data_IF_505932397133
#
_entry.id   IF_505932397133
#
_cell.length_a   1.000
_cell.length_b   1.000
_cell.length_c   1.000
_cell.angle_alpha   90.00
_cell.angle_beta   90.00
_cell.angle_gamma   90.00
#
_symmetry.space_group_name_H-M   'P 1'
#
loop_
_entity.id
_entity.type
_entity.pdbx_description
1 polymer ?
#
# COMPACT_ATOMS: atom_id res chain seq x y z
N UNK A 1 6.68 -14.22 -15.58
CA UNK A 1 6.00 -13.34 -14.63
C UNK A 1 5.05 -12.35 -14.87
N UNK A 2 4.25 -12.30 -14.64
CA UNK A 2 3.67 -10.83 -14.96
C UNK A 2 4.26 -10.15 -13.77
N UNK A 3 4.61 -8.58 -14.59
CA UNK A 3 4.68 -7.33 -13.87
C UNK A 3 3.79 -7.20 -12.97
N UNK A 4 4.36 -6.74 -11.34
CA UNK A 4 3.61 -6.86 -10.42
C UNK A 4 3.76 -4.98 -9.79
N UNK A 5 2.54 -4.69 -10.75
CA UNK A 5 2.25 -2.87 -10.21
C UNK A 5 2.18 -2.48 -9.23
N UNK A 6 2.40 -3.41 -8.07
CA UNK A 6 1.73 -2.97 -6.76
C UNK A 6 0.66 -2.56 -6.77
N UNK A 7 -0.31 -1.94 -5.50
CA UNK A 7 -1.50 -2.48 -4.98
C UNK A 7 -2.17 -1.04 -5.17
N UNK A 8 -1.72 0.16 -6.11
CA UNK A 8 -2.51 1.23 -6.27
C UNK A 8 -2.59 2.20 -5.36
N UNK A 9 -3.74 3.48 -5.54
CA UNK A 9 -4.11 4.67 -4.45
C UNK A 9 -5.40 4.28 -4.63
N UNK A 10 -5.94 5.19 -3.31
CA UNK A 10 -7.25 4.74 -3.03
C UNK A 10 -7.53 6.24 -3.56
N UNK A 11 -8.46 6.00 -4.16
CA UNK A 11 -9.55 7.17 -5.11
C UNK A 11 -9.83 8.56 -4.54
N UNK A 12 -10.24 8.23 -2.92
CA UNK A 12 -10.76 9.12 -2.12
C UNK A 12 -9.82 10.02 -1.71
N UNK A 13 -8.60 9.21 -1.25
CA UNK A 13 -7.66 10.12 -0.24
C UNK A 13 -6.12 9.75 -0.81
N UNK A 14 -6.20 9.19 -2.08
CA UNK A 14 -4.66 9.05 -2.17
C UNK A 14 -3.45 8.27 -1.93
N UNK A 15 -4.28 7.39 -0.34
CA UNK A 15 -3.23 6.71 -0.22
C UNK A 15 -2.99 5.75 -0.39
N UNK A 16 -1.46 5.00 -0.73
CA UNK A 16 -1.06 3.97 -1.43
C UNK A 16 -1.84 2.69 -0.23
N UNK A 17 -2.58 2.20 -0.99
CA UNK A 17 -2.82 0.67 -0.61
C UNK A 17 -1.68 -0.12 -0.58
N UNK A 18 -2.11 -1.12 0.74
CA UNK A 18 -1.40 -1.99 0.99
C UNK A 18 -1.99 -3.82 0.65
N UNK A 19 -1.17 -4.81 0.93
CA UNK A 19 -1.87 -5.74 1.11
C UNK A 19 -2.97 -6.18 1.87
N UNK A 20 -4.29 -6.68 1.57
CA UNK A 20 -5.13 -6.62 2.86
C UNK A 20 -5.87 -5.10 2.94
N UNK A 21 -5.19 -3.85 2.23
CA UNK A 21 -5.94 -2.39 3.12
C UNK A 21 -6.72 -1.87 1.50
N UNK A 22 -7.33 -2.81 1.12
CA UNK A 22 -8.04 -2.38 -0.12
C UNK A 22 -9.24 -2.77 -0.62
N UNK A 23 -10.54 -2.52 -1.41
CA UNK A 23 -11.44 -2.56 -1.92
C UNK A 23 -11.37 -2.42 -3.38
N UNK A 24 -11.57 -3.30 -4.19
CA UNK A 24 -11.90 -2.71 -5.68
C UNK A 24 -13.59 -2.69 -6.12
N UNK A 25 -14.19 -1.66 -6.48
CA UNK A 25 -15.51 -1.70 -6.64
C UNK A 25 -15.86 -0.86 -7.84
N UNK A 26 -16.65 -1.30 -9.01
CA UNK A 26 -16.84 -0.33 -10.16
C UNK A 26 -15.53 0.08 -10.73
N UNK A 27 -14.52 -1.21 -11.00
CA UNK A 27 -12.93 -0.54 -11.04
C UNK A 27 -12.24 0.82 -10.78
N UNK A 28 -13.14 0.84 -9.89
CA UNK A 28 -12.20 2.02 -9.20
C UNK A 28 -11.61 0.84 -7.43
N UNK A 29 -10.43 1.60 -7.07
CA UNK A 29 -9.69 1.16 -5.80
C UNK A 29 -10.06 2.53 -4.90
N UNK A 30 -10.87 2.03 -3.78
CA UNK A 30 -10.71 2.43 -2.20
C UNK A 30 -9.87 1.49 -1.08
N UNK A 31 -9.27 1.96 -0.57
CA UNK A 31 -8.63 1.80 0.76
C UNK A 31 -9.89 1.27 1.80
N UNK A 32 -9.63 0.33 2.50
CA UNK A 32 -10.58 -0.05 3.10
C UNK A 32 -11.33 0.78 4.14
N UNK A 33 -10.56 1.82 4.85
CA UNK A 33 -11.66 3.02 5.82
C UNK A 33 -12.11 3.85 4.84
N UNK A 34 -11.58 4.55 3.60
CA UNK A 34 -12.51 5.20 2.84
C UNK A 34 -13.88 4.24 2.04
N UNK A 35 -13.82 3.35 1.90
CA UNK A 35 -15.23 1.96 1.97
C UNK A 35 -16.07 2.12 2.75
N UNK A 36 -15.28 1.84 3.70
CA UNK A 36 -16.20 1.53 4.99
C UNK A 36 -16.95 2.91 5.21
N UNK A 37 -16.57 4.06 5.50
CA UNK A 37 -16.91 5.54 5.10
C UNK A 37 -17.96 5.80 4.60
N UNK A 38 -18.15 5.47 3.19
CA UNK A 38 -18.62 5.71 2.46
C UNK A 38 -20.33 4.35 2.67
N UNK A 39 -19.82 3.24 3.10
CA UNK A 39 -21.55 2.53 3.12
C UNK A 39 -21.95 2.96 4.52
N UNK A 40 -21.02 3.08 5.25
CA UNK A 40 -21.48 3.81 6.73
C UNK A 40 -21.00 4.87 7.32
N UNK A 41 -21.19 5.92 7.11
CA UNK A 41 -20.72 7.41 7.63
C UNK A 41 -20.42 7.03 9.21
N UNK A 42 -20.80 6.52 10.04
CA UNK A 42 -21.20 6.76 11.49
C UNK A 42 -20.42 5.65 12.36
N UNK A 43 -19.61 4.62 11.28
CA UNK A 43 -18.57 4.01 11.86
C UNK A 43 -17.91 3.82 13.10
N UNK A 44 -18.47 3.62 14.12
CA UNK A 44 -17.39 4.04 15.33
C UNK A 44 -15.87 3.71 15.08
N UNK A 45 -15.67 2.85 14.57
CA UNK A 45 -13.62 2.76 14.48
C UNK A 45 -13.26 3.08 13.36
N UNK A 46 -14.15 4.23 12.68
CA UNK A 46 -13.27 4.31 11.25
C UNK A 46 -12.13 4.93 11.80
N UNK A 47 -12.12 6.25 12.61
CA UNK A 47 -10.59 6.48 12.85
C UNK A 47 -9.42 5.79 13.04
N UNK A 48 -9.83 4.64 13.68
CA UNK A 48 -8.66 3.43 13.91
C UNK A 48 -8.70 2.81 12.66
N UNK A 49 -9.41 2.22 12.05
CA UNK A 49 -9.38 1.46 10.42
C UNK A 49 -8.37 2.69 10.01
N UNK A 50 -8.49 4.41 9.85
CA UNK A 50 -7.72 4.87 8.97
C UNK A 50 -6.41 5.03 9.33
N UNK A 51 -6.02 4.82 11.15
CA UNK A 51 -5.03 4.90 10.79
C UNK A 51 -4.05 3.83 10.92
N UNK A 52 -4.69 3.22 10.68
CA UNK A 52 -4.02 1.67 10.44
C UNK A 52 -3.28 1.77 9.31
N UNK A 53 -4.79 1.83 8.40
CA UNK A 53 -4.23 1.91 6.72
C UNK A 53 -3.17 2.87 6.42
N UNK A 54 -2.87 3.89 7.43
CA UNK A 54 -1.85 4.86 7.09
C UNK A 54 -0.23 4.42 7.49
N UNK A 55 -0.49 3.73 8.85
CA UNK A 55 0.64 2.82 9.14
C UNK A 55 1.10 1.75 8.17
N UNK A 56 0.20 1.17 7.66
CA UNK A 56 0.58 0.05 7.09
C UNK A 56 0.94 0.40 6.11
N UNK A 57 0.84 1.85 5.31
CA UNK A 57 1.38 2.44 3.86
C UNK A 57 2.54 2.91 4.06
N UNK A 58 3.08 3.64 4.84
CA UNK A 58 4.44 4.04 6.16
C UNK A 58 4.95 3.02 6.00
N UNK A 59 5.14 1.38 6.83
CA UNK A 59 5.59 0.15 6.59
C UNK A 59 6.04 -0.08 5.54
N UNK A 60 5.09 -0.36 4.51
CA UNK A 60 5.04 -1.04 3.30
C UNK A 60 6.50 -0.07 2.20
N UNK A 61 6.33 1.34 2.73
CA UNK A 61 7.59 2.14 1.94
C UNK A 61 8.74 1.83 2.36
N UNK A 62 8.90 1.67 3.84
CA UNK A 62 9.84 1.35 4.14
C UNK A 62 10.69 -0.09 4.29
N UNK A 63 9.81 -1.10 3.86
CA UNK A 63 9.77 -2.51 3.88
C UNK A 63 10.83 -2.74 2.25
N UNK A 64 9.84 -1.54 1.21
CA UNK A 64 10.65 -1.26 -0.12
C UNK A 64 12.17 -0.78 -0.05
N UNK A 65 12.63 0.19 0.95
CA UNK A 65 13.33 0.78 1.36
C UNK A 65 14.54 0.14 2.10
N UNK A 66 14.13 -0.87 2.50
CA UNK A 66 15.45 -1.90 3.41
C UNK A 66 16.09 -2.45 2.15
N UNK A 67 17.20 -1.81 2.30
CA UNK A 67 18.12 -2.01 1.20
C UNK A 67 18.99 -2.91 1.79
N UNK A 68 18.38 -3.96 2.43
CA UNK A 68 19.54 -5.24 3.40
C UNK A 68 19.90 -6.31 2.34
N UNK A 69 19.24 -5.91 1.15
CA UNK A 69 19.41 -6.53 -0.47
C UNK A 69 20.14 -5.52 -1.51
N UNK A 70 20.68 -4.72 -0.56
CA UNK A 70 22.10 -4.11 -1.47
C UNK A 70 22.80 -5.17 -2.17
N UNK A 71 23.43 -5.15 -2.99
CA UNK A 71 24.77 -6.16 -3.84
C UNK A 71 25.59 -6.64 -2.83
N UNK A 72 25.27 -7.66 -2.08
CA UNK A 72 26.49 -8.15 -1.20
C UNK A 72 28.03 -7.74 -1.36
N UNK A 73 28.65 -6.92 0.15
CA UNK A 73 29.95 -6.11 -0.63
C UNK A 73 30.57 -6.59 -2.04
N UNK A 74 30.93 -8.61 -1.62
CA UNK A 74 31.43 -9.54 -2.45
C UNK A 74 30.81 -9.82 -4.04
N UNK A 75 29.74 -9.04 -4.04
CA UNK A 75 28.81 -9.95 -5.67
C UNK A 75 29.45 -8.89 -6.97
N UNK A 76 29.36 -9.90 -7.99
CA UNK A 76 29.25 -9.30 -9.27
C UNK A 76 28.73 -7.82 -9.45
N UNK A 77 29.61 -6.61 -9.91
CA UNK A 77 28.94 -5.42 -9.73
C UNK A 77 27.69 -5.68 -11.04
N UNK A 78 26.60 -5.01 -11.15
CA UNK A 78 25.78 -4.71 -12.44
C UNK A 78 26.31 -4.04 -13.20
N UNK A 79 26.42 -5.37 -14.41
CA UNK A 79 27.09 -4.66 -15.76
C UNK A 79 26.01 -3.88 -16.00
N UNK A 80 26.46 -2.21 -16.44
CA UNK A 80 25.60 -1.39 -17.01
C UNK A 80 25.86 -1.92 -18.50
N UNK A 81 24.91 -2.33 -19.19
CA UNK A 81 24.68 -1.91 -20.99
C UNK A 81 24.25 -0.87 -20.88
#
# INVERSE_FOLDING_TARGET
MSKFYGFRFCVNCEVACTSGNFVDYNKKRYCTACWIQNQNPDHPEIEEIRKKVIEDAEEWKCIKWSREEGPLPIGPKSHRN
#
